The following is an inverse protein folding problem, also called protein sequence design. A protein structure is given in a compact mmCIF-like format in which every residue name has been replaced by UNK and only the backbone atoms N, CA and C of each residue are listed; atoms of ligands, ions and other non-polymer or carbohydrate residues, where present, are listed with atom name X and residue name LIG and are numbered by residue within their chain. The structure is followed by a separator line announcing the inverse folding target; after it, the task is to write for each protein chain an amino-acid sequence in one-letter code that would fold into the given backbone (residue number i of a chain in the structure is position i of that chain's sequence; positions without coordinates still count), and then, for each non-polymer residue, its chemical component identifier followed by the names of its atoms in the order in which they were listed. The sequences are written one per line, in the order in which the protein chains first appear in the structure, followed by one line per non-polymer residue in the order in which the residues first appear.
data_IF_950623392935
#
_entry.id   IF_950623392935
#
_cell.length_a   1.000
_cell.length_b   1.000
_cell.length_c   1.000
_cell.angle_alpha   90.00
_cell.angle_beta   90.00
_cell.angle_gamma   90.00
#
_symmetry.space_group_name_H-M   'P 1'
#
loop_
_entity.id
_entity.type
_entity.pdbx_description
1 polymer ?
#
# COMPACT_ATOMS: atom_id res chain seq x y z
N UNK A 1 -15.38 -45.16 27.63
CA UNK A 1 -15.50 -44.00 28.45
C UNK A 1 -14.08 -43.66 29.22
N UNK A 2 -13.51 -44.53 29.62
CA UNK A 2 -11.75 -43.92 30.19
C UNK A 2 -11.17 -42.81 29.53
N UNK A 3 -11.23 -43.17 28.44
CA UNK A 3 -10.72 -42.64 27.05
C UNK A 3 -11.06 -41.40 26.87
N UNK A 4 -12.15 -41.11 26.81
CA UNK A 4 -13.40 -39.69 26.88
C UNK A 4 -13.25 -38.91 27.57
N UNK A 5 -12.69 -39.27 29.03
CA UNK A 5 -12.48 -38.49 29.89
C UNK A 5 -11.13 -38.06 30.22
N UNK A 6 -10.47 -38.89 30.01
CA UNK A 6 -8.96 -38.63 29.69
C UNK A 6 -8.56 -37.71 28.46
N UNK A 7 -9.48 -37.41 27.28
CA UNK A 7 -8.88 -36.69 26.08
C UNK A 7 -9.72 -35.30 26.67
N UNK A 8 -10.85 -35.26 27.55
CA UNK A 8 -11.52 -33.97 28.32
C UNK A 8 -10.55 -33.48 28.98
N UNK A 9 -9.86 -34.22 30.11
CA UNK A 9 -9.07 -33.62 30.61
C UNK A 9 -7.49 -32.71 30.02
N UNK A 10 -7.24 -33.58 28.68
CA UNK A 10 -6.01 -33.19 27.97
C UNK A 10 -6.14 -31.96 27.30
N UNK A 11 -7.67 -31.95 26.57
CA UNK A 11 -7.86 -30.54 25.90
C UNK A 11 -8.23 -29.41 26.71
N UNK A 12 -8.95 -29.39 28.03
CA UNK A 12 -8.93 -28.82 28.97
C UNK A 12 -8.03 -28.05 30.06
N UNK A 13 -6.55 -29.08 29.90
CA UNK A 13 -5.50 -28.83 30.34
C UNK A 13 -4.33 -27.87 29.60
N UNK A 14 -5.01 -28.10 28.80
CA UNK A 14 -3.72 -27.68 27.30
C UNK A 14 -4.62 -26.16 27.20
N UNK A 15 -5.56 -25.75 27.38
CA UNK A 15 -6.15 -23.88 27.31
C UNK A 15 -5.89 -23.47 28.76
N UNK A 16 -5.54 -22.43 28.53
CA UNK A 16 -5.43 -21.10 29.27
C UNK A 16 -7.20 -21.07 29.76
N UNK A 17 -7.06 -20.55 31.19
CA UNK A 17 -8.53 -20.34 31.92
C UNK A 17 -9.11 -19.49 31.40
N UNK A 18 -8.42 -18.53 31.06
CA UNK A 18 -9.04 -17.74 29.80
C UNK A 18 -10.05 -17.98 28.66
N UNK A 19 -9.49 -18.60 27.93
CA UNK A 19 -9.88 -19.65 26.91
C UNK A 19 -10.88 -20.64 27.21
N UNK A 20 -10.57 -21.29 28.55
CA UNK A 20 -11.51 -22.67 28.65
C UNK A 20 -12.58 -21.70 29.29
N UNK A 21 -12.72 -21.18 30.21
CA UNK A 21 -13.97 -19.79 30.26
C UNK A 21 -15.09 -19.58 29.28
N UNK A 22 -13.76 -19.26 28.02
CA UNK A 22 -15.39 -19.28 26.75
C UNK A 22 -16.03 -20.04 26.17
N UNK A 23 -15.75 -21.22 26.05
CA UNK A 23 -16.07 -22.63 26.00
C UNK A 23 -17.32 -23.36 26.60
N UNK A 24 -18.45 -23.40 26.37
CA UNK A 24 -19.39 -24.34 27.05
C UNK A 24 -19.19 -26.00 27.52
N UNK A 25 -19.21 -26.35 28.88
CA UNK A 25 -18.55 -27.24 28.93
C UNK A 25 -19.71 -28.40 29.03
N UNK A 26 -18.41 -29.80 28.35
CA UNK A 26 -19.35 -30.49 28.02
C UNK A 26 -18.47 -31.82 28.79
N UNK A 27 -19.37 -33.45 28.68
CA UNK A 27 -18.95 -34.58 29.67
C UNK A 27 -18.38 -35.78 28.02
N UNK A 28 -18.58 -34.93 26.94
CA UNK A 28 -18.37 -35.82 25.66
C UNK A 28 -16.82 -34.82 25.16
N UNK A 29 -16.29 -35.37 24.97
CA UNK A 29 -15.05 -34.99 24.29
C UNK A 29 -14.91 -34.47 22.93
N UNK A 30 -15.87 -34.88 21.77
CA UNK A 30 -16.42 -34.68 21.38
C UNK A 30 -16.92 -33.30 20.80
N UNK A 31 -18.31 -33.52 21.28
CA UNK A 31 -18.70 -32.44 22.10
C UNK A 31 -18.14 -31.06 22.05
N UNK A 32 -17.40 -30.94 23.26
CA UNK A 32 -16.56 -30.43 23.75
C UNK A 32 -15.65 -29.52 22.62
N UNK A 33 -14.65 -30.29 22.00
CA UNK A 33 -13.99 -29.98 20.47
C UNK A 33 -14.95 -29.22 19.88
N UNK A 34 -15.74 -29.46 19.67
CA UNK A 34 -17.04 -28.70 18.65
C UNK A 34 -17.25 -27.37 19.08
N UNK A 35 -17.54 -27.29 20.10
CA UNK A 35 -17.76 -25.94 20.77
C UNK A 35 -16.25 -25.65 20.91
N UNK A 36 -15.08 -25.81 21.13
CA UNK A 36 -14.23 -25.07 21.28
C UNK A 36 -14.20 -24.40 19.64
N UNK A 37 -14.39 -25.38 18.77
CA UNK A 37 -14.07 -25.12 16.90
C UNK A 37 -15.53 -23.79 17.26
N UNK A 38 -16.25 -23.65 17.26
CA UNK A 38 -17.89 -22.84 17.07
C UNK A 38 -17.40 -21.51 17.70
N UNK A 39 -16.84 -21.78 19.17
CA UNK A 39 -16.57 -20.17 19.65
C UNK A 39 -15.34 -19.55 18.69
N UNK A 40 -14.05 -20.25 18.44
CA UNK A 40 -13.11 -19.36 17.97
C UNK A 40 -13.44 -19.41 16.33
N UNK A 41 -14.40 -20.20 15.52
CA UNK A 41 -15.07 -19.52 14.34
C UNK A 41 -15.21 -18.06 13.89
N UNK A 42 -15.98 -17.38 14.93
CA UNK A 42 -15.69 -15.77 14.55
C UNK A 42 -14.55 -15.05 14.66
N UNK A 43 -13.77 -15.31 15.09
CA UNK A 43 -12.26 -15.33 15.36
C UNK A 43 -12.01 -15.18 14.07
N UNK A 44 -12.31 -16.30 13.45
CA UNK A 44 -11.13 -16.33 12.14
C UNK A 44 -12.09 -15.67 10.82
N UNK A 45 -13.54 -15.68 10.76
CA UNK A 45 -13.62 -14.44 9.70
C UNK A 45 -13.48 -12.90 9.90
N UNK A 46 -13.08 -12.55 11.03
CA UNK A 46 -12.93 -11.56 10.86
C UNK A 46 -11.20 -11.07 10.79
N UNK A 47 -10.46 -12.23 11.10
CA UNK A 47 -9.33 -12.64 10.97
C UNK A 47 -9.00 -12.40 9.07
N UNK A 48 -9.73 -13.43 8.49
CA UNK A 48 -10.01 -13.62 7.09
C UNK A 48 -10.36 -11.99 6.04
N UNK A 49 -11.62 -11.35 6.73
CA UNK A 49 -11.46 -10.31 6.38
C UNK A 49 -10.51 -9.12 6.78
N UNK A 50 -9.36 -9.35 7.51
CA UNK A 50 -8.51 -8.40 7.85
C UNK A 50 -7.52 -8.45 6.85
N UNK A 51 -6.92 -10.06 6.96
CA UNK A 51 -6.02 -10.34 5.62
C UNK A 51 -6.59 -9.70 4.26
N UNK A 52 -7.91 -9.76 3.98
CA UNK A 52 -8.82 -9.74 2.26
C UNK A 52 -8.24 -8.07 2.60
N UNK A 53 -8.66 -7.08 3.12
CA UNK A 53 -8.86 -6.01 3.31
C UNK A 53 -7.45 -5.51 3.57
N UNK A 54 -6.33 -6.17 4.12
CA UNK A 54 -5.03 -5.77 3.65
C UNK A 54 -4.31 -5.81 2.38
N UNK A 55 -4.53 -6.70 1.71
CA UNK A 55 -4.48 -7.53 0.27
C UNK A 55 -4.83 -6.69 -0.51
N UNK A 56 -6.13 -6.06 -0.24
CA UNK A 56 -7.05 -5.30 -1.32
C UNK A 56 -6.42 -3.92 -1.29
N UNK A 57 -5.80 -3.05 -0.28
CA UNK A 57 -5.56 -2.48 -0.33
C UNK A 57 -3.89 -1.66 -0.22
N UNK A 58 -2.85 -3.05 -0.20
CA UNK A 58 -1.65 -2.95 0.08
C UNK A 58 -0.95 -2.61 -1.37
N UNK A 59 -0.46 -1.43 -1.92
CA UNK A 59 0.20 -1.00 -2.93
C UNK A 59 1.41 -1.18 -2.86
N UNK A 60 2.44 -1.66 -4.00
CA UNK A 60 3.57 -1.24 -4.11
C UNK A 60 4.23 0.29 -3.89
N UNK A 61 4.98 0.75 -2.43
CA UNK A 61 5.19 2.11 -2.69
C UNK A 61 6.59 2.60 -3.40
N UNK A 62 6.69 1.61 -3.83
CA UNK A 62 8.52 1.81 -4.45
C UNK A 62 9.63 2.12 -3.13
N UNK A 63 9.68 1.53 -2.06
CA UNK A 63 10.24 1.83 -0.84
C UNK A 63 11.06 0.56 -0.36
N UNK A 64 10.03 -0.44 -0.34
CA UNK A 64 10.45 -1.76 0.10
C UNK A 64 10.94 -2.57 -1.76
N UNK A 65 11.67 -2.93 -2.00
CA UNK A 65 12.20 -3.78 -3.21
C UNK A 65 10.85 -4.42 -3.33
N UNK A 66 10.37 -4.16 -4.86
CA UNK A 66 9.35 -5.16 -5.93
C UNK A 66 8.93 -6.34 -5.64
N UNK A 67 10.17 -7.62 -5.32
CA UNK A 67 10.82 -8.49 -4.59
C UNK A 67 9.76 -9.12 -3.60
N UNK A 68 10.11 -8.58 -2.50
CA UNK A 68 9.40 -8.16 -1.35
C UNK A 68 8.12 -7.66 -0.80
N UNK A 69 7.41 -6.90 -1.97
CA UNK A 69 5.77 -6.60 -2.23
C UNK A 69 5.15 -8.03 -2.89
N UNK A 70 6.08 -8.72 -3.55
CA UNK A 70 5.31 -9.80 -4.29
C UNK A 70 5.48 -10.77 -3.77
N UNK A 71 6.38 -11.34 -2.42
CA UNK A 71 6.26 -12.27 -1.36
C UNK A 71 5.19 -11.57 -0.38
N UNK A 72 5.46 -10.82 0.21
CA UNK A 72 4.25 -10.65 1.26
C UNK A 72 2.64 -10.54 0.27
N UNK A 73 2.49 -10.90 -0.49
CA UNK A 73 0.97 -10.47 -1.44
C UNK A 73 1.23 -12.22 -1.46
N UNK A 74 2.12 -13.29 -1.84
CA UNK A 74 2.24 -14.58 -1.34
C UNK A 74 1.71 -14.91 -0.35
N UNK A 75 2.62 -14.58 0.80
CA UNK A 75 2.19 -14.38 1.79
C UNK A 75 0.77 -14.80 2.69
N UNK A 76 0.17 -13.95 2.03
CA UNK A 76 -1.30 -13.80 2.55
C UNK A 76 -2.10 -14.28 1.72
N UNK A 77 -2.12 -14.49 0.41
CA UNK A 77 -2.57 -15.55 -0.16
C UNK A 77 -2.24 -16.85 0.44
N UNK A 78 -0.94 -17.57 1.17
CA UNK A 78 -1.49 -18.26 1.36
C UNK A 78 -1.77 -18.85 2.75
N UNK A 79 -1.86 -17.57 3.49
CA UNK A 79 -3.02 -17.54 4.87
C UNK A 79 -4.60 -17.61 4.68
N UNK A 80 -4.64 -16.83 3.07
CA UNK A 80 -5.98 -17.17 3.16
C UNK A 80 -6.21 -18.97 2.76
N UNK A 81 -5.33 -19.25 1.83
CA UNK A 81 -5.60 -20.85 1.54
C UNK A 81 -5.57 -22.01 3.05
N UNK A 82 -5.01 -21.30 4.15
CA UNK A 82 -5.01 -22.12 5.21
C UNK A 82 -6.54 -21.64 6.19
N UNK A 83 -7.14 -20.85 5.09
CA UNK A 83 -8.82 -20.55 5.71
C UNK A 83 -9.49 -20.88 4.86
N UNK A 84 -9.31 -21.59 4.01
CA UNK A 84 -10.03 -22.27 3.06
C UNK A 84 -10.37 -21.27 1.99
N UNK A 85 -9.57 -20.25 1.88
CA UNK A 85 -10.18 -19.02 0.66
C UNK A 85 -9.07 -19.36 -0.27
N UNK A 86 -8.82 -20.60 -1.07
CA UNK A 86 -7.41 -20.48 -1.69
C UNK A 86 -7.91 -19.40 -2.97
N UNK A 87 -6.85 -18.62 -3.39
CA UNK A 87 -6.43 -17.85 -4.17
C UNK A 87 -5.99 -18.51 -5.55
N UNK A 88 -5.98 -18.73 -6.52
CA UNK A 88 -6.02 -19.16 -7.97
C UNK A 88 -4.18 -18.54 -8.33
N UNK A 89 -2.88 -19.26 -8.57
CA UNK A 89 -1.56 -18.39 -9.02
C UNK A 89 -1.83 -17.70 -10.19
N UNK A 90 -3.35 -17.56 -11.12
CA UNK A 90 -3.45 -16.57 -12.11
C UNK A 90 -4.18 -15.28 -11.84
N UNK A 91 -4.97 -15.62 -10.61
CA UNK A 91 -5.52 -14.06 -10.13
C UNK A 91 -4.74 -13.68 -9.23
N UNK A 92 -3.65 -14.07 -8.38
CA UNK A 92 -2.70 -13.67 -7.63
C UNK A 92 -1.48 -12.86 -8.54
N UNK A 93 -0.83 -13.36 -9.14
CA UNK A 93 -0.01 -12.61 -10.36
C UNK A 93 -0.93 -11.33 -11.22
N UNK A 94 -2.28 -11.77 -11.37
CA UNK A 94 -3.22 -10.13 -12.05
C UNK A 94 -3.39 -9.13 -10.67
N UNK A 95 -3.55 -9.90 -9.91
CA UNK A 95 -3.70 -9.13 -8.55
C UNK A 95 -2.53 -8.33 -7.92
N UNK A 96 -1.31 -8.61 -7.55
CA UNK A 96 0.07 -8.33 -7.94
C UNK A 96 0.39 -6.52 -8.92
N UNK A 97 -0.18 -7.74 -10.35
CA UNK A 97 -0.05 -6.45 -11.32
C UNK A 97 -0.63 -4.93 -11.49
N UNK A 98 -1.83 -5.26 -10.52
CA UNK A 98 -2.90 -4.54 -10.65
C UNK A 98 -2.38 -3.45 -8.87
N UNK A 99 -1.41 -4.13 -7.82
CA UNK A 99 -0.72 -2.99 -7.19
C UNK A 99 0.14 -2.39 -7.65
N UNK A 100 1.00 -3.23 -8.40
CA UNK A 100 1.99 -1.83 -9.11
C UNK A 100 1.83 -0.47 -8.96
N UNK A 101 2.57 0.34 -8.84
CA UNK A 101 2.28 1.85 -9.32
C UNK A 101 2.61 2.12 -10.58
N UNK A 102 1.95 3.46 -10.98
CA UNK A 102 2.14 3.92 -12.69
C UNK A 102 3.12 4.22 -13.02
N UNK A 103 4.40 3.91 -12.44
CA UNK A 103 5.77 3.87 -13.06
C UNK A 103 6.09 2.93 -13.30
N UNK A 104 5.34 1.47 -13.26
CA UNK A 104 5.61 0.25 -14.31
C UNK A 104 4.48 0.33 -15.15
N UNK A 105 3.62 1.40 -15.73
CA UNK A 105 3.10 1.68 -17.32
C UNK A 105 3.23 0.71 -18.05
N UNK A 106 4.25 1.08 -18.52
CA UNK A 106 5.02 0.37 -19.45
C UNK A 106 5.40 -1.38 -19.67
N UNK A 107 5.71 -1.51 -18.32
CA UNK A 107 5.95 -3.29 -17.91
C UNK A 107 4.05 -3.64 -17.93
N UNK A 108 2.93 -3.04 -17.28
CA UNK A 108 1.66 -3.80 -17.46
C UNK A 108 1.30 -4.16 -18.56
N UNK A 109 1.84 -2.78 -20.01
CA UNK A 109 1.07 -2.92 -21.23
C UNK A 109 2.05 -3.93 -21.73
N UNK A 110 3.04 -4.34 -21.81
CA UNK A 110 4.10 -5.70 -21.94
C UNK A 110 3.49 -6.64 -21.55
N UNK A 111 3.22 -7.08 -20.27
CA UNK A 111 2.62 -7.80 -19.47
C UNK A 111 1.10 -8.29 -20.17
N UNK A 112 -0.09 -7.39 -20.35
CA UNK A 112 -1.13 -7.70 -20.99
C UNK A 112 -1.52 -8.26 -22.32
N UNK A 113 0.12 -7.14 -23.01
CA UNK A 113 -0.24 -8.25 -24.77
C UNK A 113 0.38 -9.41 -24.68
N UNK A 114 1.06 -10.35 -23.96
CA UNK A 114 1.53 -11.33 -24.20
C UNK A 114 0.45 -12.23 -23.85
N UNK A 115 0.43 -13.46 -24.54
CA UNK A 115 -0.87 -14.40 -24.49
C UNK A 115 -0.16 -15.44 -23.34
N UNK A 116 0.58 -15.73 -23.42
CA UNK A 116 1.52 -16.75 -22.12
C UNK A 116 1.13 -16.50 -20.47
N UNK A 117 0.74 -17.37 -20.06
CA UNK A 117 0.61 -17.59 -18.52
C UNK A 117 1.88 -17.75 -17.76
N UNK A 118 2.19 -16.18 -17.49
CA UNK A 118 3.29 -16.32 -16.02
C UNK A 118 3.29 -16.92 -15.01
N UNK A 119 4.10 -17.80 -15.20
CA UNK A 119 4.35 -18.23 -13.50
C UNK A 119 4.57 -16.84 -12.17
N UNK A 120 4.74 -17.56 -10.89
CA UNK A 120 5.42 -16.64 -10.19
C UNK A 120 6.61 -16.47 -10.15
N UNK A 121 7.51 -17.20 -10.42
CA UNK A 121 8.61 -17.17 -10.93
C UNK A 121 9.35 -16.39 -11.47
N UNK A 122 8.56 -16.46 -12.98
CA UNK A 122 8.52 -15.16 -13.86
C UNK A 122 8.10 -14.00 -13.49
N UNK A 123 7.10 -13.16 -12.78
CA UNK A 123 6.85 -12.37 -12.01
C UNK A 123 7.78 -11.86 -11.44
N UNK A 124 8.04 -12.66 -10.28
CA UNK A 124 9.52 -12.07 -10.04
C UNK A 124 10.54 -11.63 -10.54
N UNK A 125 11.09 -12.03 -11.60
CA UNK A 125 12.17 -12.45 -12.15
C UNK A 125 11.91 -10.78 -12.95
N UNK A 126 10.68 -10.55 -13.55
CA UNK A 126 10.39 -9.96 -14.83
C UNK A 126 9.77 -8.18 -13.77
N UNK A 127 9.33 -8.03 -12.91
CA UNK A 127 9.09 -7.24 -11.52
C UNK A 127 10.94 -6.53 -11.11
N UNK A 128 11.60 -7.46 -11.07
CA UNK A 128 12.81 -7.08 -10.31
C UNK A 128 13.73 -6.29 -12.03
N UNK A 129 13.74 -6.84 -12.82
CA UNK A 129 14.69 -5.94 -13.64
C UNK A 129 13.86 -5.20 -13.90
N UNK A 130 12.91 -4.77 -14.09
CA UNK A 130 11.82 -3.61 -14.27
C UNK A 130 12.32 -1.94 -13.22
N UNK A 131 12.38 -2.81 -12.02
CA UNK A 131 12.54 -1.97 -11.11
C UNK A 131 13.74 -1.42 -11.12
N UNK A 132 14.96 -2.39 -11.43
CA UNK A 132 16.27 -1.79 -11.65
C UNK A 132 16.46 -0.40 -12.96
N UNK A 133 15.67 -0.87 -14.19
CA UNK A 133 15.34 -0.24 -15.20
C UNK A 133 14.98 1.04 -14.62
N UNK A 134 13.98 1.53 -13.72
CA UNK A 134 13.26 2.49 -13.27
C UNK A 134 14.19 3.26 -12.28
N UNK A 135 15.07 2.62 -11.51
CA UNK A 135 16.07 3.32 -11.14
C UNK A 135 16.91 4.16 -11.64
N UNK A 136 17.67 3.85 -12.85
CA UNK A 136 18.63 4.11 -13.80
C UNK A 136 17.64 5.36 -14.40
N UNK A 137 16.66 5.19 -14.97
CA UNK A 137 15.59 6.13 -15.90
C UNK A 137 15.30 7.30 -14.76
N UNK A 138 14.81 6.98 -14.03
CA UNK A 138 14.11 7.84 -12.44
C UNK A 138 15.54 8.51 -11.20
N UNK A 139 16.03 8.58 -10.85
CA UNK A 139 16.88 8.85 -9.75
C UNK A 139 15.61 9.34 -8.83
N UNK A 140 14.63 9.92 -8.81
CA UNK A 140 13.82 10.13 -7.82
C UNK A 140 12.97 9.31 -7.21
N UNK A 141 13.10 8.21 -8.17
CA UNK A 141 12.69 6.56 -7.50
C UNK A 141 13.71 5.94 -6.52
N UNK A 142 14.47 6.15 -6.70
CA UNK A 142 15.55 6.04 -5.47
C UNK A 142 15.34 6.93 -4.22
N UNK A 143 14.91 8.02 -4.51
CA UNK A 143 14.80 8.88 -3.55
C UNK A 143 14.06 8.45 -2.29
N UNK A 144 12.84 7.43 -2.52
CA UNK A 144 11.92 7.06 -1.43
C UNK A 144 12.79 6.00 -0.74
N UNK A 145 13.62 5.01 -1.23
CA UNK A 145 14.10 3.82 -0.75
C UNK A 145 15.28 4.67 0.00
N UNK A 146 16.49 5.26 -0.04
CA UNK A 146 17.52 6.26 0.60
C UNK A 146 17.12 7.67 1.23
N UNK A 147 16.56 7.05 2.31
CA UNK A 147 16.24 7.98 3.33
C UNK A 147 16.39 7.52 5.04
N UNK A 148 17.55 6.45 5.11
CA UNK A 148 18.54 6.31 7.17
C UNK A 148 18.88 7.45 6.64
N UNK A 149 19.15 7.85 7.86
CA UNK A 149 19.55 8.67 8.60
C UNK A 149 20.99 8.57 9.38
N UNK A 150 22.06 8.24 8.56
CA UNK A 150 23.59 7.98 9.33
C UNK A 150 23.48 9.56 9.26
N UNK A 151 23.79 9.67 10.36
CA UNK A 151 24.09 10.56 11.34
C UNK A 151 25.94 10.20 11.11
N UNK A 152 26.56 11.50 10.34
CA UNK A 152 27.94 11.49 11.02
C UNK A 152 28.25 13.03 10.40
N UNK A 153 28.42 14.00 11.41
CA UNK A 153 28.78 15.08 12.00
C UNK A 153 30.72 15.18 11.45
N UNK A 154 30.80 15.65 10.72
CA UNK A 154 32.17 15.97 10.43
C UNK A 154 32.01 17.79 10.53
N UNK A 155 32.73 18.21 11.50
CA UNK A 155 33.20 19.63 11.92
C UNK A 155 34.03 19.98 10.66
N UNK A 156 33.52 21.55 10.32
CA UNK A 156 34.73 21.94 9.08
C UNK A 156 36.03 22.72 9.16
N UNK A 157 36.00 23.69 8.58
CA UNK A 157 37.01 24.47 8.43
C UNK A 157 36.96 25.12 7.64
N UNK A 158 36.60 26.90 8.24
CA UNK A 158 36.68 28.22 7.33
C UNK A 158 38.05 28.58 6.60
N UNK A 159 38.07 29.41 5.81
CA UNK A 159 38.78 30.75 5.63
C UNK A 159 38.43 31.27 3.88
N UNK A 160 38.00 32.33 3.97
CA UNK A 160 38.30 33.20 2.76
C UNK A 160 37.15 34.60 2.53
N UNK A 161 37.71 35.42 3.27
CA UNK A 161 37.05 36.61 3.28
C UNK A 161 36.95 37.50 1.65
N UNK A 162 35.85 37.80 1.09
CA UNK A 162 36.07 39.31 0.84
C UNK A 162 34.99 40.64 0.90
N UNK A 163 35.30 41.37 1.87
CA UNK A 163 34.39 42.23 1.69
C UNK A 163 34.43 43.81 0.54
N UNK A 164 33.34 44.14 0.32
CA UNK A 164 33.23 45.87 0.46
C UNK A 164 31.96 46.10 1.01
N UNK A 165 32.18 47.15 1.99
CA UNK A 165 31.19 47.98 2.55
C UNK A 165 30.67 49.15 1.94
N UNK A 166 29.55 49.59 1.51
CA UNK A 166 29.10 50.82 1.54
C UNK A 166 27.71 51.42 1.62
N UNK A 167 27.67 52.70 2.75
CA UNK A 167 26.61 52.48 3.44
C UNK A 167 25.14 53.10 3.30
N UNK A 168 23.40 52.68 3.82
CA UNK A 168 23.17 53.97 4.43
C UNK A 168 22.05 54.62 3.13
N UNK A 169 20.60 54.71 3.28
CA UNK A 169 19.67 55.44 3.65
C UNK A 169 18.49 54.31 4.16
N UNK A 170 17.49 55.27 4.70
CA UNK A 170 15.91 54.77 4.89
C UNK A 170 15.10 56.25 3.96
N UNK A 171 13.81 55.65 3.79
CA UNK A 171 12.68 56.09 3.55
C UNK A 171 12.37 56.57 2.07
N UNK A 172 11.00 55.68 1.92
CA UNK A 172 9.31 56.31 0.59
C UNK A 172 10.17 56.35 -0.58
N UNK A 173 9.14 55.38 -1.36
CA UNK A 173 8.36 55.09 -2.63
C UNK A 173 8.94 55.33 -3.95
N UNK A 174 8.83 54.94 -4.93
CA UNK A 174 7.99 53.69 -5.51
C UNK A 174 8.50 52.93 -6.58
N UNK A 175 7.33 51.92 -6.30
CA UNK A 175 7.29 50.84 -7.83
C UNK A 175 8.39 50.33 -8.41
N UNK A 176 8.48 48.91 -8.86
CA UNK A 176 8.62 47.85 -10.41
C UNK A 176 8.97 46.50 -9.78
N UNK A 177 8.60 45.75 -10.15
CA UNK A 177 9.11 44.59 -10.68
C UNK A 177 8.36 43.24 -9.68
N UNK A 178 7.55 43.08 -9.14
CA UNK A 178 6.63 41.42 -9.17
C UNK A 178 6.95 40.93 -10.42
N UNK A 179 7.33 39.56 -10.10
CA UNK A 179 6.81 38.72 -11.34
C UNK A 179 5.59 38.24 -10.72
N UNK A 180 4.78 38.18 -12.15
CA UNK A 180 3.82 37.55 -11.88
C UNK A 180 3.37 35.71 -11.23
N UNK A 181 2.64 35.51 -9.97
CA UNK A 181 2.28 34.45 -9.60
C UNK A 181 1.21 34.19 -10.44
N UNK A 182 1.50 32.96 -11.25
CA UNK A 182 0.27 32.91 -12.64
C UNK A 182 -0.76 31.96 -11.73
N UNK A 183 -1.89 32.37 -11.68
CA UNK A 183 -2.97 31.74 -11.18
C UNK A 183 -3.50 30.16 -11.46
N UNK A 184 -3.25 29.41 -11.17
CA UNK A 184 -3.33 27.83 -11.30
C UNK A 184 -4.70 28.01 -12.32
N UNK A 185 -4.15 27.64 -13.60
CA UNK A 185 -5.58 27.08 -14.37
C UNK A 185 -6.17 25.86 -14.70
N UNK A 186 -7.28 25.91 -14.49
CA UNK A 186 -8.37 24.54 -14.54
C UNK A 186 -8.18 24.07 -15.60
N UNK A 187 -7.93 22.80 -15.83
CA UNK A 187 -7.33 21.68 -16.66
C UNK A 187 -9.47 21.47 -17.42
N UNK A 188 -10.16 21.16 -16.95
CA UNK A 188 -11.68 21.02 -17.13
C UNK A 188 -11.90 22.08 -18.36
N UNK A 189 -12.22 23.58 -17.60
CA UNK A 189 -12.97 24.76 -18.60
C UNK A 189 -12.19 25.38 -18.80
N UNK A 190 -10.67 25.61 -18.77
CA UNK A 190 -9.47 26.12 -19.03
C UNK A 190 -9.52 27.65 -18.16
N UNK A 191 -10.04 27.97 -17.74
CA UNK A 191 -10.37 29.50 -16.92
C UNK A 191 -9.12 29.33 -15.90
N UNK A 192 -8.61 30.70 -15.53
CA UNK A 192 -7.88 30.92 -14.40
C UNK A 192 -8.16 31.13 -13.30
N UNK A 193 -7.26 31.08 -11.86
CA UNK A 193 -7.75 30.94 -10.81
C UNK A 193 -8.76 29.74 -9.91
N UNK A 194 -8.44 28.78 -10.40
CA UNK A 194 -9.06 27.79 -9.87
C UNK A 194 -8.50 26.02 -10.53
N UNK A 195 -8.22 25.30 -9.36
CA UNK A 195 -7.98 23.46 -9.94
C UNK A 195 -9.11 22.82 -10.05
N UNK A 196 -9.26 21.92 -11.20
CA UNK A 196 -10.25 21.52 -11.79
C UNK A 196 -10.86 20.66 -10.49
N UNK A 197 -10.51 19.99 -9.15
CA UNK A 197 -11.27 19.90 -7.69
C UNK A 197 -11.95 21.22 -7.35
N UNK A 198 -12.04 22.40 -7.91
CA UNK A 198 -12.93 23.28 -7.33
C UNK A 198 -13.56 24.24 -8.53
N UNK A 199 -13.38 23.16 -9.64
CA UNK A 199 -14.30 23.84 -11.04
C UNK A 199 -16.06 23.61 -10.50
N UNK A 200 -16.59 24.02 -10.79
CA UNK A 200 -18.35 24.02 -10.84
C UNK A 200 -18.73 23.49 -11.92
N UNK A 201 -18.33 23.47 -12.85
CA UNK A 201 -18.93 23.20 -14.34
C UNK A 201 -18.39 21.40 -14.02
N UNK A 202 -17.19 21.37 -13.73
CA UNK A 202 -16.29 19.83 -13.36
C UNK A 202 -17.30 18.59 -12.55
N UNK A 203 -18.18 19.41 -11.50
CA UNK A 203 -18.62 19.24 -10.13
C UNK A 203 -20.02 18.86 -10.72
N UNK A 204 -20.75 19.52 -11.11
CA UNK A 204 -22.20 19.22 -12.45
C UNK A 204 -21.90 18.80 -13.26
N UNK A 205 -20.93 18.48 -13.93
CA UNK A 205 -20.37 17.40 -14.97
C UNK A 205 -20.48 15.98 -14.57
N UNK A 206 -19.97 15.64 -12.79
CA UNK A 206 -20.05 14.78 -12.02
C UNK A 206 -21.61 14.43 -12.07
N UNK A 207 -22.04 15.14 -11.36
CA UNK A 207 -23.93 15.06 -10.66
C UNK A 207 -24.46 14.24 -11.87
N UNK A 208 -24.23 14.76 -13.26
CA UNK A 208 -24.83 14.26 -14.33
C UNK A 208 -25.01 13.13 -15.17
N UNK A 209 -23.37 12.95 -14.38
CA UNK A 209 -22.92 11.76 -15.20
C UNK A 209 -23.37 10.21 -14.84
N UNK A 210 -23.38 10.07 -13.17
CA UNK A 210 -24.05 8.66 -12.39
C UNK A 210 -22.52 8.75 -12.19
N UNK A 211 -22.91 7.16 -11.32
CA UNK A 211 -21.57 7.07 -10.13
C UNK A 211 -21.08 5.96 -10.64
N UNK A 212 -20.47 6.05 -12.02
CA UNK A 212 -19.49 4.82 -12.68
C UNK A 212 -18.18 5.12 -12.73
N UNK A 213 -17.50 6.64 -12.16
CA UNK A 213 -16.15 7.03 -12.42
C UNK A 213 -15.63 6.99 -10.79
N UNK A 214 -16.02 7.02 -9.72
CA UNK A 214 -15.74 7.43 -8.64
C UNK A 214 -14.37 6.65 -7.97
N UNK A 215 -13.68 5.76 -8.68
CA UNK A 215 -12.92 4.93 -8.02
C UNK A 215 -11.80 5.26 -8.65
N UNK A 216 -11.47 6.15 -9.85
CA UNK A 216 -9.49 6.04 -10.53
C UNK A 216 -9.28 7.67 -10.30
N UNK A 217 -10.16 8.32 -9.04
CA UNK A 217 -9.37 9.84 -9.59
C UNK A 217 -9.22 10.17 -7.81
N UNK A 218 -8.40 9.41 -7.11
CA UNK A 218 -8.06 10.29 -5.63
C UNK A 218 -6.57 9.32 -5.45
N UNK A 219 -5.79 9.09 -6.60
CA UNK A 219 -4.63 8.34 -6.89
C UNK A 219 -4.02 9.26 -7.70
N UNK A 220 -3.81 10.55 -7.85
CA UNK A 220 -3.12 11.55 -8.52
C UNK A 220 -2.47 12.73 -8.11
N UNK A 221 -2.86 13.04 -6.60
CA UNK A 221 -2.65 14.09 -6.25
C UNK A 221 -0.73 14.05 -6.11
#
# INVERSE_FOLDING_TARGET
ESSNRMSLMIMKSSMSVAIRGAVPDSNDAKTYLASVEEQFKGSSKAHTSTIIMKMLTTRYDGTSGVREHIMMMNDMASKLKGMEMAISEGFLIHFIMTSLPVQFGPFKINYNIKKEKWKMSELIAMCVQEEERLKVERPDFAHIATAAPTRKKLKGKDKGKKKVDLAKSINKANVSGTKPVQAPKCNFCRKVGHLRKDCIGFKDWLAKKGNDFNFMIYESL
#
